data_IF_313355803448
#
_entry.id   IF_313355803448
#
_cell.length_a   1.000
_cell.length_b   1.000
_cell.length_c   1.000
_cell.angle_alpha   90.00
_cell.angle_beta   90.00
_cell.angle_gamma   90.00
#
_symmetry.space_group_name_H-M   'P 1'
#
loop_
_entity.id
_entity.type
_entity.pdbx_description
1 polymer ?
#
# COMPACT_ATOMS: atom_id res chain seq x y z
N UNK A 1 -36.97 13.40 30.87
CA UNK A 1 -36.78 12.24 30.86
C UNK A 1 -36.07 11.77 29.61
N UNK A 2 -34.94 11.18 30.24
CA UNK A 2 -33.82 10.63 29.55
C UNK A 2 -34.48 9.42 28.32
N UNK A 3 -33.75 9.53 27.47
CA UNK A 3 -33.96 8.66 26.06
C UNK A 3 -32.31 8.08 25.54
N UNK A 4 -32.51 6.78 25.30
CA UNK A 4 -31.70 5.70 25.02
C UNK A 4 -32.20 5.50 23.36
N UNK A 5 -31.19 5.94 22.43
CA UNK A 5 -31.18 6.53 20.90
C UNK A 5 -30.22 5.27 19.98
N UNK A 6 -30.92 4.25 19.33
CA UNK A 6 -29.92 3.64 18.64
C UNK A 6 -29.92 3.90 16.91
N UNK A 7 -30.42 4.86 16.68
CA UNK A 7 -30.37 5.29 14.93
C UNK A 7 -30.65 7.15 15.16
N UNK A 8 -30.09 7.65 13.49
CA UNK A 8 -30.44 9.03 13.25
C UNK A 8 -31.60 9.52 13.26
N UNK A 9 -32.84 8.50 12.94
CA UNK A 9 -33.67 8.79 12.95
C UNK A 9 -34.52 8.57 13.70
N UNK A 10 -34.69 7.76 14.77
CA UNK A 10 -34.76 7.72 16.38
C UNK A 10 -34.42 9.17 17.04
N UNK A 11 -32.87 9.53 16.81
CA UNK A 11 -32.93 10.67 16.90
C UNK A 11 -33.71 11.89 16.67
N UNK A 12 -34.26 11.92 15.56
CA UNK A 12 -34.93 13.34 14.90
C UNK A 12 -36.26 13.03 15.21
N UNK A 13 -37.08 12.01 15.62
CA UNK A 13 -37.96 11.98 16.15
C UNK A 13 -38.31 12.25 17.68
N UNK A 14 -37.21 11.94 18.51
CA UNK A 14 -37.16 11.94 19.93
C UNK A 14 -36.95 14.06 20.10
N UNK A 15 -36.33 14.15 18.70
CA UNK A 15 -35.97 15.91 18.86
C UNK A 15 -35.78 16.11 17.64
N UNK A 16 -37.32 16.82 17.40
CA UNK A 16 -37.76 17.51 16.53
C UNK A 16 -37.02 18.69 16.04
N UNK A 17 -36.99 19.15 16.77
CA UNK A 17 -36.68 20.83 17.59
C UNK A 17 -35.05 20.90 16.01
N UNK A 18 -34.51 19.69 16.28
CA UNK A 18 -32.91 20.21 16.55
C UNK A 18 -32.28 20.16 14.98
N UNK A 19 -31.77 20.85 14.59
CA UNK A 19 -31.06 21.30 13.39
C UNK A 19 -30.89 19.56 12.35
N UNK A 20 -31.50 19.41 11.04
CA UNK A 20 -31.26 18.66 10.00
C UNK A 20 -29.46 17.93 9.63
N UNK A 21 -29.39 19.54 9.57
CA UNK A 21 -27.45 19.65 8.97
C UNK A 21 -26.51 19.98 9.55
N UNK A 22 -25.00 19.93 9.58
CA UNK A 22 -24.69 20.51 10.53
C UNK A 22 -23.08 19.64 11.44
N UNK A 23 -22.44 19.99 11.73
CA UNK A 23 -21.43 19.33 12.33
C UNK A 23 -21.84 18.37 13.61
N UNK A 24 -22.25 18.61 13.82
CA UNK A 24 -23.32 17.73 15.07
C UNK A 24 -24.33 16.79 14.60
N UNK A 25 -24.94 17.04 13.81
CA UNK A 25 -25.78 15.93 12.81
C UNK A 25 -24.92 14.79 12.45
N UNK A 26 -23.40 15.67 11.57
CA UNK A 26 -22.52 14.67 10.88
C UNK A 26 -21.87 13.70 11.89
N UNK A 27 -21.69 14.11 13.18
CA UNK A 27 -20.78 13.63 13.92
C UNK A 27 -21.64 12.36 14.60
N UNK A 28 -23.22 12.61 14.76
CA UNK A 28 -24.56 11.87 15.38
C UNK A 28 -23.96 10.79 14.88
N UNK A 29 -24.51 10.56 13.25
CA UNK A 29 -24.17 10.20 12.16
C UNK A 29 -23.35 9.09 12.04
N UNK A 30 -22.44 9.27 12.26
CA UNK A 30 -20.83 8.71 12.09
C UNK A 30 -20.88 8.10 13.12
N UNK A 31 -21.01 8.20 14.69
CA UNK A 31 -21.23 8.14 15.67
C UNK A 31 -22.02 6.49 15.84
N UNK A 32 -23.41 6.49 15.02
CA UNK A 32 -24.33 6.14 15.11
C UNK A 32 -23.93 4.50 14.52
N UNK A 33 -23.18 5.18 13.38
CA UNK A 33 -22.90 4.10 12.51
C UNK A 33 -21.79 3.09 12.88
N UNK A 34 -20.86 3.38 14.03
CA UNK A 34 -19.55 2.97 14.67
C UNK A 34 -19.80 2.53 15.81
N UNK A 35 -20.84 3.09 16.93
CA UNK A 35 -20.71 2.85 18.02
C UNK A 35 -21.98 2.63 18.47
N UNK A 36 -23.22 3.06 17.95
CA UNK A 36 -24.52 2.35 18.18
C UNK A 36 -25.06 3.28 18.73
N UNK A 37 -25.17 3.52 20.03
CA UNK A 37 -25.82 4.05 20.91
C UNK A 37 -25.87 5.51 21.45
N UNK A 38 -26.88 6.71 21.89
CA UNK A 38 -26.13 7.93 22.24
C UNK A 38 -27.43 7.76 23.67
N UNK A 39 -27.27 8.56 24.54
CA UNK A 39 -28.40 8.53 25.63
C UNK A 39 -28.44 10.40 25.68
N UNK A 40 -29.23 11.11 26.04
CA UNK A 40 -29.85 12.54 25.67
C UNK A 40 -31.28 12.80 26.35
N UNK A 41 -31.15 13.70 27.05
CA UNK A 41 -32.21 14.66 27.79
C UNK A 41 -32.43 15.68 26.86
N UNK A 42 -33.94 16.35 26.55
CA UNK A 42 -34.28 17.62 26.26
C UNK A 42 -33.76 18.50 26.70
N UNK A 43 -33.74 19.87 26.31
CA UNK A 43 -33.15 20.64 27.33
C UNK A 43 -33.57 22.61 26.51
N UNK A 44 -33.79 23.29 27.18
CA UNK A 44 -34.20 24.45 26.53
C UNK A 44 -33.44 24.63 24.96
N UNK A 45 -32.24 24.10 25.29
CA UNK A 45 -31.36 24.27 24.14
C UNK A 45 -31.77 24.07 23.04
N UNK A 46 -31.28 24.26 21.69
CA UNK A 46 -31.74 23.73 20.60
C UNK A 46 -31.25 22.40 19.95
N UNK A 47 -30.09 22.06 20.91
CA UNK A 47 -29.59 20.15 21.16
C UNK A 47 -29.89 19.83 22.34
N UNK A 48 -30.28 18.72 22.54
CA UNK A 48 -30.65 18.47 23.88
C UNK A 48 -29.36 17.70 24.40
N UNK A 49 -29.39 17.74 25.75
CA UNK A 49 -28.22 17.05 26.93
C UNK A 49 -27.11 16.01 26.32
N UNK A 50 -26.38 15.67 25.62
CA UNK A 50 -25.47 14.57 25.47
C UNK A 50 -25.29 13.86 26.99
N UNK A 51 -26.02 12.51 27.67
CA UNK A 51 -25.49 11.85 28.77
C UNK A 51 -24.26 10.97 28.30
N UNK A 52 -24.97 9.94 27.09
CA UNK A 52 -23.74 9.16 26.66
C UNK A 52 -23.44 9.32 25.26
N UNK A 53 -22.54 8.85 24.74
CA UNK A 53 -21.31 8.93 25.76
C UNK A 53 -21.13 10.03 26.53
N UNK A 54 -20.15 9.84 27.54
CA UNK A 54 -20.35 11.15 28.57
C UNK A 54 -18.35 11.57 27.97
N UNK A 55 -18.07 12.57 28.44
CA UNK A 55 -16.30 13.08 28.23
C UNK A 55 -15.78 11.92 28.22
N UNK A 56 -15.81 11.23 29.16
CA UNK A 56 -14.68 10.25 29.65
C UNK A 56 -14.43 8.88 28.68
N UNK A 57 -15.76 8.67 27.94
CA UNK A 57 -15.65 7.59 26.78
C UNK A 57 -15.52 8.21 25.65
N UNK A 58 -15.81 8.91 25.35
CA UNK A 58 -15.22 9.65 24.01
C UNK A 58 -13.67 9.87 24.37
N UNK A 59 -13.26 10.10 25.28
CA UNK A 59 -11.38 10.53 25.80
C UNK A 59 -11.02 9.33 25.31
N UNK A 60 -11.91 8.25 25.47
CA UNK A 60 -11.26 6.79 25.51
C UNK A 60 -11.35 6.13 24.51
N UNK A 61 -12.06 6.35 23.76
CA UNK A 61 -12.30 6.20 21.93
C UNK A 61 -11.15 7.18 21.05
N UNK A 62 -11.06 8.49 21.62
CA UNK A 62 -10.60 9.30 20.77
C UNK A 62 -9.01 8.65 20.84
N UNK A 63 -8.53 8.33 22.04
CA UNK A 63 -6.68 7.96 22.18
C UNK A 63 -7.06 6.72 21.71
N UNK A 64 -7.99 5.78 21.54
CA UNK A 64 -7.82 4.39 20.90
C UNK A 64 -7.34 4.70 19.67
N UNK A 65 -8.32 5.54 19.38
CA UNK A 65 -8.45 5.84 17.29
C UNK A 65 -7.27 6.66 17.10
N UNK A 66 -6.26 7.37 18.35
CA UNK A 66 -5.10 7.94 17.68
C UNK A 66 -3.98 7.02 17.57
N UNK A 67 -3.69 6.10 18.57
CA UNK A 67 -3.25 4.57 18.53
C UNK A 67 -3.41 3.70 17.38
N UNK A 68 -4.79 3.69 16.94
CA UNK A 68 -4.76 2.35 15.57
C UNK A 68 -4.21 3.75 14.73
N UNK A 69 -4.15 5.19 14.35
CA UNK A 69 -4.11 5.50 13.50
C UNK A 69 -2.65 5.66 13.16
N UNK A 70 -1.98 5.70 14.29
CA UNK A 70 -0.25 5.77 14.44
C UNK A 70 0.07 4.12 14.17
N UNK A 71 -0.54 2.94 14.21
CA UNK A 71 -0.51 1.47 13.57
C UNK A 71 -0.72 1.65 11.94
N UNK A 72 -1.30 2.34 11.62
CA UNK A 72 -1.99 2.39 10.28
C UNK A 72 -1.38 3.00 9.38
N UNK A 73 -0.53 4.05 9.96
CA UNK A 73 0.27 5.22 9.36
C UNK A 73 1.59 4.91 9.26
N UNK A 74 2.46 3.76 10.44
CA UNK A 74 3.25 3.17 9.96
C UNK A 74 3.30 1.77 9.10
N UNK A 75 2.45 1.10 9.29
CA UNK A 75 1.86 0.22 7.72
C UNK A 75 2.24 0.91 5.87
N UNK A 76 1.79 2.47 6.43
CA UNK A 76 1.62 2.97 5.29
C UNK A 76 2.87 3.35 4.70
N UNK A 77 3.64 3.92 5.53
CA UNK A 77 4.99 4.39 5.35
C UNK A 77 5.99 2.96 4.94
N UNK A 78 5.55 1.52 5.61
CA UNK A 78 6.19 0.60 5.44
C UNK A 78 5.93 0.16 3.73
N UNK A 79 4.80 -0.03 3.51
CA UNK A 79 3.96 -0.35 2.33
C UNK A 79 4.44 0.95 0.92
N UNK A 80 4.52 1.86 1.55
CA UNK A 80 5.23 3.30 0.50
C UNK A 80 6.28 2.58 -0.07
N UNK A 81 7.50 2.73 1.04
CA UNK A 81 8.84 1.95 0.87
C UNK A 81 9.21 0.89 0.00
N UNK A 82 8.21 -0.07 0.67
CA UNK A 82 7.92 -1.24 -0.64
C UNK A 82 8.02 -0.91 -1.99
N UNK A 83 6.68 -0.19 -2.30
CA UNK A 83 6.03 0.21 -3.55
C UNK A 83 7.58 0.55 -3.97
N UNK A 84 7.67 1.89 -3.96
CA UNK A 84 9.06 2.60 -4.19
C UNK A 84 9.98 1.81 -4.32
N UNK A 85 10.38 0.96 -3.59
CA UNK A 85 11.55 -0.09 -3.84
C UNK A 85 11.21 -0.81 -5.15
N UNK A 86 10.08 -1.55 -5.28
CA UNK A 86 9.57 -1.87 -6.37
C UNK A 86 9.90 -1.70 -7.47
N UNK A 87 9.05 -0.46 -7.77
CA UNK A 87 9.14 0.61 -8.92
C UNK A 87 10.72 1.26 -9.31
N UNK A 88 11.35 1.38 -8.46
CA UNK A 88 13.07 1.97 -8.50
C UNK A 88 13.77 0.67 -8.77
N UNK A 89 13.64 -0.61 -8.82
CA UNK A 89 14.58 -1.78 -8.79
C UNK A 89 15.10 -1.68 -9.66
N UNK A 90 14.27 -1.83 -11.27
CA UNK A 90 15.48 -1.80 -11.92
C UNK A 90 16.38 -0.54 -12.66
N UNK A 91 16.08 0.64 -12.00
CA UNK A 91 16.76 1.94 -12.14
C UNK A 91 17.53 1.82 -11.32
N UNK A 92 17.72 1.20 -10.05
CA UNK A 92 18.51 0.84 -9.07
C UNK A 92 19.78 0.23 -9.70
N UNK A 93 19.23 -1.63 -10.32
CA UNK A 93 20.13 -1.66 -10.19
C UNK A 93 20.93 -1.43 -11.79
N UNK A 94 20.21 -0.62 -12.81
CA UNK A 94 20.72 -0.71 -13.61
C UNK A 94 22.18 0.78 -13.42
N UNK A 95 21.89 1.36 -12.54
CA UNK A 95 23.14 2.22 -12.16
C UNK A 95 23.97 1.22 -11.51
N UNK A 96 23.93 0.25 -10.46
CA UNK A 96 24.52 -0.92 -9.66
C UNK A 96 25.45 -1.47 -11.10
N UNK A 97 25.11 -1.83 -11.95
CA UNK A 97 25.73 -2.66 -12.50
C UNK A 97 27.22 -2.17 -13.11
N UNK A 98 27.03 -0.99 -13.18
CA UNK A 98 28.65 -0.27 -13.69
C UNK A 98 29.48 -0.60 -12.78
N UNK A 99 29.50 -0.62 -11.35
CA UNK A 99 30.27 -1.33 -10.21
C UNK A 99 30.63 -2.59 -10.44
N UNK A 100 30.15 -3.49 -10.95
CA UNK A 100 30.26 -4.90 -11.14
C UNK A 100 31.23 -4.99 -12.19
N UNK A 101 32.48 -5.84 -12.23
CA UNK A 101 33.52 -6.36 -12.93
C UNK A 101 33.08 -6.88 -14.54
N UNK A 102 31.92 -7.97 -13.50
CA UNK A 102 31.39 -9.22 -14.65
C UNK A 102 30.36 -8.59 -15.71
N UNK A 103 30.06 -6.87 -15.82
CA UNK A 103 29.06 -6.11 -16.33
C UNK A 103 30.26 -5.73 -17.50
N UNK A 104 30.89 -5.52 -17.02
CA UNK A 104 32.47 -5.05 -17.78
C UNK A 104 33.20 -6.12 -18.76
N UNK A 105 33.50 -7.26 -18.12
CA UNK A 105 33.23 -8.45 -18.66
C UNK A 105 33.09 -8.66 -20.30
N UNK A 106 31.24 -8.94 -19.84
CA UNK A 106 30.17 -9.19 -20.41
C UNK A 106 30.58 -8.83 -21.70
N UNK A 107 30.25 -6.99 -21.44
CA UNK A 107 30.58 -5.77 -22.80
C UNK A 107 31.95 -6.43 -23.65
N UNK A 108 33.01 -6.28 -22.48
CA UNK A 108 34.48 -7.26 -23.94
C UNK A 108 34.57 -8.17 -24.54
N UNK A 109 33.53 -9.17 -23.84
CA UNK A 109 32.98 -10.40 -24.59
C UNK A 109 32.11 -10.38 -25.92
N UNK A 110 31.26 -9.50 -25.61
CA UNK A 110 30.24 -8.96 -26.46
C UNK A 110 30.83 -7.99 -27.88
N UNK A 111 32.02 -7.15 -27.68
CA UNK A 111 32.62 -6.93 -28.94
C UNK A 111 33.72 -7.59 -29.58
N UNK A 112 34.18 -8.52 -28.54
CA UNK A 112 36.03 -9.35 -28.95
C UNK A 112 35.07 -10.77 -29.39
N UNK A 113 34.01 -11.36 -29.09
CA UNK A 113 33.47 -12.57 -29.38
C UNK A 113 32.38 -12.38 -30.50
N UNK A 114 32.74 -12.96 -31.44
CA UNK A 114 30.99 -12.90 -32.81
C UNK A 114 30.24 -13.71 -32.42
N UNK A 115 30.45 -15.19 -31.41
CA UNK A 115 29.34 -15.82 -31.09
C UNK A 115 28.67 -15.97 -30.15
N UNK A 116 29.94 -15.44 -29.00
CA UNK A 116 29.55 -14.56 -27.58
C UNK A 116 28.04 -13.74 -28.02
N UNK A 117 28.53 -12.64 -28.31
CA UNK A 117 27.73 -11.41 -28.83
C UNK A 117 26.16 -12.38 -30.09
N UNK A 118 25.77 -13.36 -30.61
CA UNK A 118 24.97 -13.79 -31.14
C UNK A 118 24.46 -14.47 -29.82
N UNK A 119 24.69 -15.40 -29.25
CA UNK A 119 24.21 -15.94 -27.76
C UNK A 119 23.79 -15.13 -27.21
N UNK A 120 24.05 -14.07 -26.58
CA UNK A 120 23.48 -12.91 -25.62
C UNK A 120 22.82 -12.13 -25.85
N UNK A 121 22.74 -12.21 -27.39
CA UNK A 121 21.42 -11.22 -28.66
C UNK A 121 20.28 -12.09 -28.13
N UNK A 122 20.46 -13.57 -28.01
CA UNK A 122 19.07 -14.52 -28.93
C UNK A 122 18.90 -14.81 -27.39
N UNK A 123 19.67 -14.62 -26.14
CA UNK A 123 19.09 -14.93 -24.86
C UNK A 123 18.58 -13.49 -23.95
N UNK A 124 18.65 -12.09 -24.39
CA UNK A 124 18.70 -11.35 -24.52
C UNK A 124 18.96 -11.61 -22.98
N UNK A 125 19.97 -11.82 -22.48
CA UNK A 125 20.92 -11.53 -21.00
C UNK A 125 20.20 -10.61 -19.92
N UNK A 126 19.80 -11.16 -18.68
CA UNK A 126 19.33 -9.31 -18.30
C UNK A 126 20.59 -9.02 -17.34
N UNK A 127 21.61 -8.48 -18.69
CA UNK A 127 22.84 -7.55 -18.03
C UNK A 127 22.57 -6.26 -16.80
N UNK A 128 21.48 -5.70 -17.27
CA UNK A 128 21.27 -4.58 -16.29
C UNK A 128 21.22 -5.13 -14.72
N UNK A 129 20.91 -6.45 -14.38
CA UNK A 129 20.44 -7.39 -13.34
C UNK A 129 21.70 -7.90 -12.61
N UNK A 130 22.65 -7.64 -13.22
CA UNK A 130 23.98 -8.10 -12.72
C UNK A 130 24.89 -7.91 -10.89
N UNK A 131 23.55 -6.97 -10.76
CA UNK A 131 24.27 -6.08 -9.30
C UNK A 131 22.99 -6.91 -8.28
N UNK A 132 22.34 -7.47 -8.90
CA UNK A 132 21.06 -8.09 -7.98
C UNK A 132 21.71 -9.80 -7.76
N UNK A 133 21.78 -9.88 -6.40
CA UNK A 133 22.39 -11.61 -6.06
C UNK A 133 21.32 -12.64 -6.84
N UNK A 134 20.66 -12.50 -6.90
CA UNK A 134 19.37 -13.57 -7.68
C UNK A 134 20.02 -13.96 -9.15
N UNK A 135 20.11 -12.68 -10.27
CA UNK A 135 20.59 -12.91 -11.03
C UNK A 135 22.37 -13.25 -11.67
N UNK A 136 22.59 -12.25 -10.63
CA UNK A 136 24.50 -12.28 -10.99
C UNK A 136 24.78 -14.35 -11.32
N UNK A 137 24.72 -15.01 -10.67
CA UNK A 137 25.15 -16.39 -10.75
C UNK A 137 24.62 -17.18 -12.17
N UNK A 138 23.57 -16.67 -12.46
CA UNK A 138 23.19 -16.74 -13.98
C UNK A 138 23.74 -16.47 -15.26
N UNK A 139 24.45 -14.78 -14.59
CA UNK A 139 24.90 -14.24 -15.95
C UNK A 139 26.55 -14.46 -15.75
N UNK A 140 27.26 -14.73 -14.35
CA UNK A 140 28.60 -15.06 -14.20
C UNK A 140 28.39 -16.48 -14.87
N UNK A 141 27.92 -17.62 -14.75
CA UNK A 141 27.68 -18.56 -15.57
C UNK A 141 28.02 -18.67 -17.16
N UNK A 142 26.97 -17.64 -17.36
CA UNK A 142 26.61 -17.50 -19.21
C UNK A 142 28.04 -17.07 -19.59
N UNK A 143 28.62 -15.96 -18.95
CA UNK A 143 29.81 -15.18 -19.01
C UNK A 143 30.94 -16.08 -19.24
N UNK A 144 31.12 -17.05 -18.24
CA UNK A 144 32.20 -18.06 -17.87
C UNK A 144 32.33 -19.10 -18.84
N UNK A 145 31.04 -19.76 -19.09
CA UNK A 145 30.76 -21.21 -19.13
C UNK A 145 29.77 -21.38 -20.62
N UNK A 146 30.65 -21.82 -21.85
CA UNK A 146 30.66 -21.84 -22.65
C UNK A 146 29.09 -22.93 -23.28
N UNK A 147 29.67 -24.19 -22.13
CA UNK A 147 28.59 -24.94 -22.45
C UNK A 147 27.17 -24.57 -22.08
N UNK A 148 27.12 -24.14 -21.04
CA UNK A 148 26.02 -23.55 -20.67
C UNK A 148 25.36 -22.42 -21.02
N UNK A 149 25.87 -21.42 -22.16
CA UNK A 149 25.92 -20.58 -22.57
C UNK A 149 24.77 -20.88 -24.06
N UNK A 150 25.72 -21.73 -24.76
CA UNK A 150 25.10 -22.80 -25.79
C UNK A 150 23.37 -23.50 -25.28
N UNK A 151 23.70 -24.50 -24.15
CA UNK A 151 22.53 -24.61 -23.73
C UNK A 151 21.45 -23.95 -23.73
N UNK A 152 21.98 -22.75 -23.15
CA UNK A 152 20.94 -21.71 -22.59
C UNK A 152 20.50 -20.76 -24.01
N UNK A 153 21.01 -20.58 -24.62
CA UNK A 153 21.01 -20.18 -26.06
C UNK A 153 20.10 -20.99 -26.98
N UNK A 154 20.03 -22.14 -27.10
CA UNK A 154 19.12 -23.53 -27.79
C UNK A 154 17.86 -23.27 -27.05
N UNK A 155 17.77 -23.76 -25.32
CA UNK A 155 16.65 -23.25 -25.04
C UNK A 155 15.69 -22.06 -24.98
N UNK A 156 16.04 -21.28 -24.89
CA UNK A 156 15.35 -19.88 -25.11
C UNK A 156 14.59 -20.19 -27.05
N UNK A 157 15.76 -20.65 -27.69
CA UNK A 157 15.49 -20.46 -29.14
C UNK A 157 14.09 -22.00 -29.44
N UNK A 158 14.28 -22.82 -28.88
CA UNK A 158 13.67 -23.79 -29.18
C UNK A 158 12.32 -23.86 -27.90
N UNK A 159 12.40 -23.28 -26.74
CA UNK A 159 11.26 -23.89 -25.66
C UNK A 159 9.94 -22.89 -26.37
N UNK A 160 8.86 -23.91 -25.66
CA UNK A 160 7.80 -23.04 -26.17
C UNK A 160 7.51 -21.93 -25.30
N UNK A 161 8.07 -22.05 -24.15
CA UNK A 161 7.76 -20.93 -23.43
C UNK A 161 8.47 -19.40 -23.56
N UNK A 162 9.36 -19.51 -24.30
CA UNK A 162 10.17 -18.75 -24.34
C UNK A 162 9.94 -17.93 -26.22
N UNK A 163 9.38 -19.01 -26.74
CA UNK A 163 8.47 -18.48 -28.32
C UNK A 163 7.94 -17.15 -28.30
N UNK A 164 6.78 -16.36 -27.49
CA UNK A 164 6.69 -15.47 -27.38
C UNK A 164 7.37 -14.43 -27.00
N UNK A 165 8.27 -14.55 -25.62
CA UNK A 165 9.38 -13.49 -25.52
C UNK A 165 10.20 -13.67 -25.13
N UNK A 166 11.60 -14.05 -25.47
CA UNK A 166 13.03 -14.67 -25.74
C UNK A 166 13.51 -13.96 -24.58
N UNK A 167 13.70 -13.19 -23.26
CA UNK A 167 13.64 -12.74 -22.68
C UNK A 167 13.88 -13.54 -21.35
N UNK A 168 14.93 -13.64 -20.55
CA UNK A 168 15.12 -14.55 -19.56
C UNK A 168 14.43 -13.85 -18.70
N UNK A 169 14.95 -12.50 -18.13
CA UNK A 169 14.72 -12.04 -16.83
C UNK A 169 12.60 -11.67 -17.35
N UNK A 170 12.02 -12.20 -17.91
CA UNK A 170 10.61 -11.93 -18.09
C UNK A 170 10.11 -12.07 -16.78
N UNK A 171 10.95 -13.30 -15.89
CA UNK A 171 10.20 -13.20 -14.72
C UNK A 171 10.64 -12.40 -13.58
N UNK A 172 11.46 -11.69 -13.84
CA UNK A 172 12.09 -10.18 -12.61
C UNK A 172 10.92 -9.24 -13.17
N UNK A 173 10.89 -9.04 -14.10
CA UNK A 173 10.01 -7.94 -14.63
C UNK A 173 8.40 -8.51 -13.87
N UNK A 174 7.90 -9.11 -13.98
CA UNK A 174 6.50 -10.13 -13.56
C UNK A 174 6.44 -9.46 -12.60
N UNK A 175 7.96 -10.39 -11.77
CA UNK A 175 7.55 -10.52 -10.24
C UNK A 175 7.50 -9.10 -9.56
N UNK A 176 8.28 -8.27 -10.20
CA UNK A 176 8.32 -6.89 -9.55
C UNK A 176 7.06 -5.89 -9.95
N UNK A 177 6.26 -5.94 -11.53
CA UNK A 177 5.14 -5.75 -11.10
C UNK A 177 3.93 -6.12 -10.37
N UNK A 178 4.59 -7.31 -10.26
CA UNK A 178 3.69 -8.07 -8.79
C UNK A 178 3.53 -7.40 -7.74
N UNK A 179 4.73 -6.88 -7.49
CA UNK A 179 5.41 -6.65 -6.24
C UNK A 179 4.56 -5.05 -5.83
N UNK A 180 4.74 -4.47 -7.02
CA UNK A 180 4.63 -3.07 -7.03
C UNK A 180 3.03 -3.17 -7.38
N UNK A 181 2.10 -4.15 -8.00
CA UNK A 181 0.93 -3.90 -7.98
C UNK A 181 0.10 -4.54 -6.41
N UNK A 182 0.39 -5.20 -5.83
CA UNK A 182 0.53 -5.59 -4.43
C UNK A 182 0.67 -4.72 -3.50
N UNK A 183 1.84 -3.81 -3.50
CA UNK A 183 1.88 -2.90 -2.69
C UNK A 183 1.13 -1.89 -2.70
N UNK A 184 0.81 -1.41 -4.30
CA UNK A 184 0.29 -0.07 -4.66
C UNK A 184 -1.14 -0.24 -3.68
N UNK A 185 -2.28 -1.92 -3.99
CA UNK A 185 -3.40 -2.05 -3.41
C UNK A 185 -3.38 -1.96 -1.71
N UNK A 186 -1.96 -2.19 -1.55
CA UNK A 186 -2.53 -1.97 0.02
C UNK A 186 -1.98 -0.51 0.66
N UNK A 187 -1.51 -0.06 -0.05
CA UNK A 187 -0.99 1.72 0.35
C UNK A 187 -2.63 2.38 -0.05
N UNK A 188 -3.76 1.60 -0.87
CA UNK A 188 -4.86 2.56 -1.23
C UNK A 188 -5.90 2.34 -0.21
N UNK A 189 -5.45 0.79 -0.05
CA UNK A 189 -6.68 0.70 1.54
C UNK A 189 -6.21 0.89 2.58
N UNK A 190 -5.05 1.27 3.09
CA UNK A 190 -4.50 2.18 4.31
C UNK A 190 -4.13 3.22 4.46
N UNK A 191 -4.89 4.18 2.61
CA UNK A 191 -4.72 5.41 2.74
C UNK A 191 -6.48 5.58 3.27
N UNK A 192 -7.02 5.15 2.74
CA UNK A 192 -8.78 4.79 2.69
C UNK A 192 -9.11 4.91 4.25
N UNK A 193 -8.54 3.44 4.72
CA UNK A 193 -8.93 3.92 6.03
C UNK A 193 -8.54 4.56 7.49
N UNK A 194 -7.42 5.45 7.15
CA UNK A 194 -7.10 6.35 7.37
C UNK A 194 -7.57 7.90 7.45
N UNK A 195 -7.84 8.10 6.42
CA UNK A 195 -8.86 8.56 6.08
C UNK A 195 -10.35 8.49 6.60
N UNK A 196 -11.04 7.32 7.04
CA UNK A 196 -12.05 6.92 7.37
C UNK A 196 -12.10 7.17 8.95
N UNK A 197 -10.44 7.04 9.86
CA UNK A 197 -10.59 7.10 10.77
C UNK A 197 -10.45 8.70 11.29
N UNK A 198 -9.98 9.92 10.07
CA UNK A 198 -10.03 11.18 11.18
C UNK A 198 -11.41 11.29 10.64
N UNK A 199 -12.07 10.91 9.62
CA UNK A 199 -13.14 11.27 9.93
C UNK A 199 -14.31 11.13 11.29
N UNK A 200 -14.08 10.18 11.62
CA UNK A 200 -14.47 9.23 12.88
C UNK A 200 -13.71 10.05 13.96
N UNK A 201 -12.81 10.38 14.19
CA UNK A 201 -12.23 11.48 15.37
C UNK A 201 -12.44 13.35 15.26
N UNK A 202 -13.20 13.46 13.75
CA UNK A 202 -13.39 14.35 14.01
C UNK A 202 -15.02 14.33 14.58
N UNK A 203 -15.75 13.54 14.53
CA UNK A 203 -16.96 13.06 14.71
C UNK A 203 -17.07 13.17 16.23
N UNK A 204 -15.96 12.46 16.85
CA UNK A 204 -15.77 12.14 18.46
C UNK A 204 -15.42 13.43 19.28
N UNK A 205 -14.42 14.29 18.22
CA UNK A 205 -14.10 15.06 19.11
C UNK A 205 -15.42 16.57 19.08
N UNK A 206 -16.38 16.62 18.02
CA UNK A 206 -17.20 17.21 17.77
C UNK A 206 -18.84 17.11 19.02
N UNK A 207 -18.70 15.16 18.98
CA UNK A 207 -19.75 15.18 20.31
C UNK A 207 -18.97 15.18 21.22
N UNK A 208 -17.75 15.39 21.91
CA UNK A 208 -16.90 15.40 23.06
C UNK A 208 -17.36 17.16 23.33
N UNK A 209 -17.16 18.20 22.52
CA UNK A 209 -17.00 19.84 22.75
C UNK A 209 -19.18 19.87 23.49
N UNK A 210 -19.81 18.73 22.43
CA UNK A 210 -21.32 18.69 22.81
C UNK A 210 -21.81 18.09 24.40
N UNK A 211 -21.17 17.06 24.22
CA UNK A 211 -20.93 16.44 25.80
C UNK A 211 -20.80 17.75 27.13
N UNK A 212 -19.68 18.62 27.04
CA UNK A 212 -19.41 19.46 27.92
C UNK A 212 -20.30 20.48 28.42
N UNK A 213 -21.18 20.88 27.10
CA UNK A 213 -22.03 21.75 27.18
C UNK A 213 -23.31 21.54 28.57
#
# INVERSE_FOLDING_TARGET
MHKVIASVKDFDKDFPKTPKEGARKDALERYFAIHGVVKAIATEKEWPKLLYPDVRVLDSKIKELIEKKKIYSDKLSEWKKKHSSAANYHNVNQVKKFGQPLYWEHLAKTIVDSDYRKDANSVKLPVHLVADNKWKPMVKTFVHDIEYRKQLAETVNTSIIYKKDKKVARYADELQGFRMGAAGKQVKDLEETIADLNLTEKALRELQKWAKE
#
